data_IF_156554795864
#
_entry.id   IF_156554795864
#
_cell.length_a   1.000
_cell.length_b   1.000
_cell.length_c   1.000
_cell.angle_alpha   90.00
_cell.angle_beta   90.00
_cell.angle_gamma   90.00
#
_symmetry.space_group_name_H-M   'P 1'
#
loop_
_entity.id
_entity.type
_entity.pdbx_description
1 polymer ?
#
# COMPACT_ATOMS: atom_id res chain seq x y z
N UNK A 1 26.44 -14.44 -31.72
CA UNK A 1 25.37 -15.05 -30.02
C UNK A 1 24.91 -13.78 -29.58
N UNK A 2 23.67 -13.33 -29.92
CA UNK A 2 23.65 -11.96 -29.10
C UNK A 2 22.67 -12.66 -28.29
N UNK A 3 22.59 -12.69 -26.73
CA UNK A 3 21.57 -13.05 -26.03
C UNK A 3 20.55 -11.52 -25.63
N UNK A 4 19.62 -11.72 -26.45
CA UNK A 4 18.93 -10.50 -25.61
C UNK A 4 18.19 -10.92 -25.02
N UNK A 5 18.40 -9.93 -23.97
CA UNK A 5 17.79 -9.80 -22.63
C UNK A 5 16.13 -9.19 -22.54
N UNK A 6 15.59 -10.44 -22.80
CA UNK A 6 14.35 -10.71 -22.49
C UNK A 6 14.11 -10.35 -21.27
N UNK A 7 14.08 -9.07 -20.64
CA UNK A 7 13.54 -8.19 -19.47
C UNK A 7 12.14 -7.80 -19.92
N UNK A 8 11.39 -8.67 -20.33
CA UNK A 8 9.74 -8.54 -19.89
C UNK A 8 9.80 -7.72 -18.64
N UNK A 9 9.04 -6.57 -18.40
CA UNK A 9 9.16 -5.89 -17.31
C UNK A 9 7.93 -6.91 -16.57
N UNK A 10 8.40 -8.22 -16.15
CA UNK A 10 7.07 -8.98 -15.50
C UNK A 10 6.56 -7.91 -14.59
N UNK A 11 5.18 -7.96 -15.03
CA UNK A 11 4.26 -7.09 -13.83
C UNK A 11 4.34 -7.47 -12.16
N UNK A 12 5.17 -7.03 -11.65
CA UNK A 12 5.01 -7.36 -10.36
C UNK A 12 3.68 -6.74 -10.03
N UNK A 13 2.82 -7.40 -10.17
CA UNK A 13 1.31 -6.94 -9.42
C UNK A 13 1.83 -7.33 -8.28
N UNK A 14 1.71 -6.44 -7.63
CA UNK A 14 1.75 -7.29 -5.98
C UNK A 14 1.27 -8.30 -5.79
N UNK A 15 2.18 -9.62 -5.60
CA UNK A 15 1.45 -10.47 -5.18
C UNK A 15 0.05 -10.79 -4.63
N UNK A 16 -1.12 -11.73 -4.32
CA UNK A 16 -1.68 -11.86 -3.75
C UNK A 16 -0.82 -12.63 -2.04
N UNK A 17 0.23 -13.04 -2.33
CA UNK A 17 1.52 -13.31 -1.45
C UNK A 17 1.98 -12.26 -0.12
N UNK A 18 1.67 -11.27 -1.22
CA UNK A 18 2.04 -10.14 -0.06
C UNK A 18 1.46 -9.52 0.95
N UNK A 19 -0.14 -10.00 1.00
CA UNK A 19 -1.10 -9.45 2.45
C UNK A 19 -0.83 -10.59 2.81
N UNK A 20 -0.63 -12.01 2.49
CA UNK A 20 -0.63 -13.52 2.87
C UNK A 20 0.27 -13.78 4.04
N UNK A 21 1.34 -13.38 2.84
CA UNK A 21 3.29 -12.89 4.25
C UNK A 21 2.53 -11.58 5.00
N UNK A 22 2.15 -10.30 4.99
CA UNK A 22 2.44 -9.44 6.16
C UNK A 22 0.94 -10.17 7.21
N UNK A 23 0.14 -10.69 6.89
CA UNK A 23 -1.20 -11.10 7.92
C UNK A 23 -0.18 -12.67 8.68
N UNK A 24 0.59 -13.64 8.02
CA UNK A 24 1.02 -14.72 8.24
C UNK A 24 2.06 -14.14 9.78
N UNK A 25 2.64 -12.55 9.05
CA UNK A 25 4.05 -12.77 10.48
C UNK A 25 5.66 -13.01 9.68
N UNK A 26 5.34 -12.81 8.22
CA UNK A 26 6.12 -13.73 7.32
C UNK A 26 6.73 -12.43 6.48
N UNK A 27 7.00 -11.30 7.48
CA UNK A 27 7.44 -10.07 6.86
C UNK A 27 8.00 -8.91 8.28
N UNK A 28 9.26 -8.91 8.03
CA UNK A 28 10.10 -7.58 8.65
C UNK A 28 9.40 -6.39 7.94
N UNK A 29 8.80 -5.35 9.10
CA UNK A 29 7.88 -3.96 8.79
C UNK A 29 8.73 -2.76 9.72
N UNK A 30 9.17 -1.66 8.83
CA UNK A 30 9.67 -0.82 9.38
C UNK A 30 8.68 0.39 8.99
N UNK A 31 8.66 1.34 10.25
CA UNK A 31 8.05 2.99 10.19
C UNK A 31 9.15 3.52 9.28
N UNK A 32 8.98 4.17 8.35
CA UNK A 32 9.75 5.26 7.87
C UNK A 32 9.37 6.41 7.57
N UNK A 33 8.39 7.29 7.44
CA UNK A 33 7.84 8.47 7.58
C UNK A 33 6.15 8.52 7.42
N UNK A 34 5.84 9.52 7.94
CA UNK A 34 4.38 10.14 7.90
C UNK A 34 4.37 11.32 7.02
N UNK A 35 2.68 11.34 6.28
CA UNK A 35 2.90 13.10 5.85
C UNK A 35 1.54 13.44 5.75
N UNK A 36 0.93 14.54 5.06
CA UNK A 36 -0.25 15.06 4.66
C UNK A 36 -0.05 14.82 3.47
N UNK A 37 -1.20 13.75 2.83
CA UNK A 37 -0.89 13.51 1.41
C UNK A 37 -2.27 13.63 0.54
N UNK A 38 -2.61 14.02 -0.42
CA UNK A 38 -3.52 14.50 -1.13
C UNK A 38 -4.24 13.24 -2.47
N UNK A 39 -4.72 12.85 -2.36
CA UNK A 39 -5.19 11.37 -3.25
C UNK A 39 -6.64 11.89 -3.78
N UNK A 40 -6.37 11.37 -5.09
CA UNK A 40 -7.65 11.36 -6.05
C UNK A 40 -8.36 10.33 -5.79
N UNK A 41 -9.44 9.96 -5.21
CA UNK A 41 -10.60 8.97 -4.83
C UNK A 41 -12.01 8.86 -6.07
N UNK A 42 -12.30 7.87 -5.69
CA UNK A 42 -13.51 8.03 -6.67
C UNK A 42 -14.71 9.66 -6.12
N UNK A 43 -14.62 9.55 -5.06
CA UNK A 43 -15.21 10.80 -4.07
C UNK A 43 -14.33 12.16 -4.08
N UNK A 44 -13.38 12.28 -5.52
CA UNK A 44 -13.12 13.31 -5.40
C UNK A 44 -11.24 13.15 -5.04
N UNK A 45 -10.65 14.45 -5.08
CA UNK A 45 -9.82 15.02 -4.47
C UNK A 45 -9.72 15.23 -2.59
N UNK A 46 -9.12 13.89 -1.52
CA UNK A 46 -9.12 13.66 -0.71
C UNK A 46 -8.06 14.20 -0.10
N UNK A 47 -7.40 14.88 0.80
CA UNK A 47 -6.55 15.10 1.81
C UNK A 47 -6.10 14.04 3.02
N UNK A 48 -5.44 13.28 3.21
CA UNK A 48 -5.14 12.53 4.25
C UNK A 48 -3.96 12.46 5.01
N UNK A 49 -3.57 11.52 5.80
CA UNK A 49 -2.38 11.15 6.66
C UNK A 49 -1.81 9.99 5.57
N UNK A 50 -1.10 9.94 5.39
CA UNK A 50 0.05 8.98 4.73
C UNK A 50 0.98 8.39 5.33
N UNK A 51 1.34 7.11 5.45
CA UNK A 51 2.19 6.74 6.86
C UNK A 51 2.82 5.77 5.38
N UNK A 52 4.35 5.90 5.75
CA UNK A 52 5.01 4.50 5.07
C UNK A 52 5.92 3.78 5.97
N UNK A 53 5.98 2.56 4.93
CA UNK A 53 6.59 1.51 5.71
C UNK A 53 7.36 0.92 4.51
N UNK A 54 8.23 0.37 5.17
CA UNK A 54 9.53 -0.95 4.17
C UNK A 54 8.80 -2.27 4.72
N UNK A 55 8.40 -3.09 3.89
CA UNK A 55 8.43 -4.03 4.64
C UNK A 55 9.16 -5.64 3.33
N UNK A 56 10.11 -5.63 4.56
CA UNK A 56 10.63 -6.96 3.93
C UNK A 56 10.47 -8.43 4.07
N UNK A 57 9.92 -9.13 2.72
CA UNK A 57 9.50 -10.22 2.98
C UNK A 57 10.69 -11.27 2.82
N UNK A 58 10.47 -12.71 3.66
CA UNK A 58 11.26 -13.73 3.85
C UNK A 58 11.97 -13.85 2.44
N UNK A 59 11.48 -13.94 1.05
CA UNK A 59 11.87 -13.91 -0.09
C UNK A 59 13.16 -12.98 -0.35
N UNK A 60 13.21 -12.11 0.56
CA UNK A 60 14.17 -10.97 0.35
C UNK A 60 13.71 -9.84 -0.24
N UNK A 61 12.65 -9.68 -0.80
CA UNK A 61 12.14 -9.04 -1.72
C UNK A 61 11.42 -7.63 -0.72
N UNK A 62 12.00 -6.31 -0.87
CA UNK A 62 11.64 -5.37 -0.13
C UNK A 62 11.08 -4.57 -1.19
N UNK A 63 9.86 -4.06 -0.14
CA UNK A 63 8.92 -3.50 -0.43
C UNK A 63 7.92 -1.77 0.31
N UNK A 64 8.19 -0.93 -0.51
CA UNK A 64 7.48 0.20 0.37
C UNK A 64 6.12 0.11 0.23
N UNK A 65 5.15 0.30 1.19
CA UNK A 65 3.63 0.56 1.54
C UNK A 65 3.53 1.48 2.21
N UNK A 66 2.80 2.00 1.57
CA UNK A 66 2.04 3.24 2.25
C UNK A 66 0.89 3.05 2.54
N UNK A 67 -0.18 3.51 3.85
CA UNK A 67 -1.11 3.32 4.54
C UNK A 67 -1.37 4.96 4.14
N UNK A 68 -2.72 5.33 3.58
CA UNK A 68 -3.67 6.38 3.17
C UNK A 68 -4.83 6.59 4.31
N UNK A 69 -4.92 7.37 5.11
CA UNK A 69 -6.23 7.41 5.45
C UNK A 69 -6.55 8.81 5.56
N UNK A 70 -8.18 8.91 4.69
CA UNK A 70 -8.60 10.32 4.67
C UNK A 70 -8.71 11.10 5.92
N UNK A 71 -8.67 12.61 5.38
CA UNK A 71 -8.61 13.29 6.94
C UNK A 71 -10.46 13.06 7.38
N UNK A 72 -10.45 13.92 8.62
CA UNK A 72 -12.09 13.63 9.46
C UNK A 72 -13.23 14.30 8.50
N UNK A 73 -12.80 15.40 7.60
CA UNK A 73 -13.49 16.33 7.22
C UNK A 73 -13.96 16.09 5.76
N UNK A 74 -14.87 16.22 5.16
CA UNK A 74 -15.21 15.70 3.39
C UNK A 74 -15.18 17.22 2.79
N UNK A 75 -14.26 17.06 1.52
CA UNK A 75 -14.39 18.31 0.95
C UNK A 75 -16.19 18.47 0.31
N UNK A 76 -17.21 19.67 0.59
CA UNK A 76 -17.99 19.44 -0.37
C UNK A 76 -18.06 19.41 -1.73
N UNK A 77 -18.83 18.01 -2.39
CA UNK A 77 -20.28 18.11 -2.13
C UNK A 77 -20.28 16.48 -1.66
N UNK A 78 -19.12 16.18 -1.65
CA UNK A 78 -18.89 14.70 -0.86
C UNK A 78 -19.74 14.09 0.30
N UNK A 79 -20.89 13.61 0.27
CA UNK A 79 -21.36 12.90 1.70
C UNK A 79 -20.57 11.95 2.46
N UNK A 80 -19.95 11.27 1.93
CA UNK A 80 -18.98 10.35 2.28
C UNK A 80 -17.65 10.13 2.45
N UNK A 81 -16.98 9.92 3.27
CA UNK A 81 -15.22 9.86 3.26
C UNK A 81 -14.86 8.38 2.60
N UNK A 82 -13.78 8.76 1.44
CA UNK A 82 -13.31 7.63 1.17
C UNK A 82 -13.10 6.70 2.03
N UNK A 83 -12.57 5.30 1.95
CA UNK A 83 -12.23 4.63 2.59
C UNK A 83 -10.31 4.32 2.59
N UNK A 84 -9.70 3.52 4.04
CA UNK A 84 -8.77 3.82 4.05
C UNK A 84 -7.79 2.55 2.45
N UNK A 85 -6.83 3.42 2.09
CA UNK A 85 -6.28 2.44 1.10
C UNK A 85 -4.59 2.18 1.96
N UNK A 86 -4.10 1.05 1.30
CA UNK A 86 -3.13 0.58 1.52
C UNK A 86 -2.74 0.11 -0.02
N UNK A 87 -1.10 0.91 -0.70
CA UNK A 87 -0.83 0.57 -1.85
C UNK A 87 0.77 0.49 -1.62
N UNK A 88 1.24 -0.25 -2.53
CA UNK A 88 2.60 -0.89 -2.99
C UNK A 88 3.17 0.25 -3.38
N UNK A 89 4.24 0.88 -3.09
CA UNK A 89 5.05 2.03 -4.01
C UNK A 89 5.77 0.96 -5.46
N UNK A 90 5.53 0.95 -6.30
CA UNK A 90 6.35 -0.10 -7.44
C UNK A 90 7.36 0.63 -8.29
N UNK A 91 8.32 0.83 -9.11
CA UNK A 91 8.84 0.96 -10.20
C UNK A 91 7.57 1.60 -11.06
N UNK A 92 6.74 1.01 -11.43
CA UNK A 92 5.52 1.80 -12.12
C UNK A 92 4.76 2.66 -11.85
N UNK A 93 4.64 3.22 -10.23
CA UNK A 93 3.66 3.90 -9.12
C UNK A 93 3.16 3.26 -8.61
N UNK A 94 2.05 3.56 -7.73
CA UNK A 94 1.61 3.19 -6.67
C UNK A 94 0.67 1.49 -7.23
N UNK A 95 0.19 0.55 -6.51
CA UNK A 95 -0.52 -0.54 -6.59
C UNK A 95 -1.04 -0.40 -5.32
N UNK A 96 -2.38 -0.53 -5.40
CA UNK A 96 -3.42 -0.82 -4.23
C UNK A 96 -3.34 -2.60 -4.00
N UNK A 97 -3.36 -2.99 -2.47
CA UNK A 97 -2.76 -3.94 -2.05
C UNK A 97 -4.32 -4.59 -2.14
N UNK A 98 -5.48 -4.05 -1.77
CA UNK A 98 -6.50 -4.92 -2.25
C UNK A 98 -8.16 -3.93 -2.06
N UNK A 99 -8.75 -4.38 -2.82
CA UNK A 99 -9.84 -3.44 -2.44
C UNK A 99 -11.53 -4.10 -2.08
N UNK A 100 -10.80 -4.80 -0.94
CA UNK A 100 -11.71 -5.58 0.18
C UNK A 100 -11.47 -4.59 1.50
N UNK A 101 -12.23 -3.81 2.18
CA UNK A 101 -11.56 -3.26 3.31
C UNK A 101 -11.48 -4.02 4.69
N UNK A 102 -12.16 -5.45 5.03
CA UNK A 102 -11.59 -5.76 6.11
C UNK A 102 -10.37 -6.46 5.66
N UNK A 103 -9.81 -6.85 4.51
CA UNK A 103 -8.79 -7.03 4.45
C UNK A 103 -7.30 -6.46 4.66
N UNK A 104 -7.47 -4.88 4.15
CA UNK A 104 -6.98 -3.80 4.40
C UNK A 104 -7.07 -2.99 5.87
N UNK A 105 -7.80 -3.83 6.58
CA UNK A 105 -7.68 -3.43 7.93
C UNK A 105 -7.31 -4.38 8.83
N UNK A 106 -7.42 -5.67 8.42
CA UNK A 106 -6.55 -6.43 8.99
C UNK A 106 -5.00 -6.51 8.94
N UNK A 107 -4.61 -6.06 7.19
CA UNK A 107 -2.82 -6.02 7.00
C UNK A 107 -2.39 -4.43 7.85
N UNK A 108 -3.61 -3.31 8.11
CA UNK A 108 -3.07 -2.42 9.08
C UNK A 108 -3.08 -2.97 10.62
N UNK A 109 -3.87 -3.79 10.60
CA UNK A 109 -3.94 -4.18 12.52
C UNK A 109 -2.30 -5.17 12.64
N UNK A 110 -2.15 -5.77 11.42
CA UNK A 110 -0.76 -6.37 11.88
C UNK A 110 0.40 -5.68 11.20
N UNK A 111 0.45 -4.31 10.35
CA UNK A 111 1.67 -3.55 10.47
C UNK A 111 1.61 -2.55 11.58
N UNK A 112 0.66 -2.19 12.39
CA UNK A 112 0.59 -1.40 13.43
C UNK A 112 1.11 -2.43 15.01
N UNK A 113 0.97 -3.73 14.65
CA UNK A 113 1.24 -4.87 15.59
C UNK A 113 3.29 -4.82 15.74
N UNK A 114 3.60 -4.16 14.63
CA UNK A 114 4.97 -5.16 14.42
C UNK A 114 5.90 -3.66 15.18
N UNK A 115 5.24 -2.25 14.12
CA UNK A 115 5.59 -1.12 14.53
C UNK A 115 5.61 -0.38 16.17
#
# INVERSE_FOLDING_TARGET
>A
MTEKYTSDPKLDNPPKGTIEQILEGNSEIRFLSDSLDTRDTFEGKWQGRAYLYEVKMRDGKVWNLTVWFPATIAPDPYKKKPKMQITILTNQGEMPLSANQETLDRVYKAIRKTG
#
